data_IF_277330242939
#
_entry.id   IF_277330242939
#
_cell.length_a   1.000
_cell.length_b   1.000
_cell.length_c   1.000
_cell.angle_alpha   90.00
_cell.angle_beta   90.00
_cell.angle_gamma   90.00
#
_symmetry.space_group_name_H-M   'P 1'
#
loop_
_entity.id
_entity.type
_entity.pdbx_description
1 polymer ?
#
# COMPACT_ATOMS: atom_id res chain seq x y z
N UNK A 1 -16.94 67.97 -16.62
CA UNK A 1 -16.58 66.84 -17.60
C UNK A 1 -15.84 66.62 -17.14
N UNK A 2 -15.06 64.81 -16.96
CA UNK A 2 -13.94 63.94 -16.74
C UNK A 2 -14.43 63.25 -14.98
N UNK A 3 -15.33 62.24 -15.70
CA UNK A 3 -15.01 61.13 -15.71
C UNK A 3 -14.41 60.29 -14.57
N UNK A 4 -15.37 59.97 -14.23
CA UNK A 4 -15.01 58.57 -13.13
C UNK A 4 -14.95 57.17 -13.90
N UNK A 5 -13.88 56.89 -13.92
CA UNK A 5 -13.48 55.49 -14.85
C UNK A 5 -14.14 54.00 -13.65
N UNK A 6 -15.28 54.18 -14.04
CA UNK A 6 -15.98 52.62 -13.37
C UNK A 6 -15.19 51.44 -14.43
N UNK A 7 -13.81 51.24 -13.88
CA UNK A 7 -13.77 49.57 -14.46
C UNK A 7 -14.78 48.72 -14.52
N UNK A 8 -15.82 47.89 -16.25
CA UNK A 8 -16.44 47.50 -16.04
C UNK A 8 -15.84 45.89 -15.43
N UNK A 9 -16.55 45.80 -14.84
CA UNK A 9 -16.70 43.99 -14.50
C UNK A 9 -17.52 43.19 -15.79
N UNK A 10 -16.85 43.09 -16.78
CA UNK A 10 -17.39 42.02 -17.71
C UNK A 10 -17.66 40.90 -17.26
N UNK A 11 -19.27 40.96 -16.96
CA UNK A 11 -19.79 39.71 -16.30
C UNK A 11 -19.48 38.61 -17.25
N UNK A 12 -19.43 37.75 -17.41
CA UNK A 12 -19.14 36.14 -17.65
C UNK A 12 -20.44 35.54 -18.09
N UNK A 13 -20.72 35.20 -18.82
CA UNK A 13 -21.66 34.48 -19.23
C UNK A 13 -21.89 32.98 -17.97
N UNK A 14 -22.85 33.12 -17.34
CA UNK A 14 -23.35 32.56 -16.21
C UNK A 14 -24.18 30.94 -16.95
N UNK A 15 -23.41 29.95 -16.94
CA UNK A 15 -24.08 28.65 -17.31
C UNK A 15 -24.82 27.99 -16.51
N UNK A 16 -24.93 26.78 -16.51
CA UNK A 16 -25.92 26.03 -16.04
C UNK A 16 -24.82 25.21 -15.41
N UNK A 17 -24.09 24.99 -15.37
CA UNK A 17 -22.55 24.06 -14.73
C UNK A 17 -22.03 24.58 -13.63
N UNK A 18 -21.41 23.81 -13.00
CA UNK A 18 -20.21 24.28 -11.62
C UNK A 18 -18.84 24.90 -12.47
N UNK A 19 -18.48 26.32 -12.43
CA UNK A 19 -17.14 26.39 -12.80
C UNK A 19 -16.33 26.12 -11.35
N UNK A 20 -15.55 24.79 -11.97
CA UNK A 20 -14.64 23.89 -11.01
C UNK A 20 -13.03 24.33 -10.62
N UNK A 21 -12.82 25.54 -11.29
CA UNK A 21 -11.24 26.27 -12.00
C UNK A 21 -11.24 27.00 -11.02
N UNK A 22 -10.85 26.60 -9.73
CA UNK A 22 -10.88 27.54 -8.20
C UNK A 22 -9.93 28.80 -8.55
N UNK A 23 -9.15 28.51 -9.50
CA UNK A 23 -7.72 29.49 -9.36
C UNK A 23 -8.04 31.02 -10.26
N UNK A 24 -8.57 31.05 -11.20
CA UNK A 24 -8.64 32.34 -12.02
C UNK A 24 -10.20 32.77 -11.69
N UNK A 25 -11.17 32.20 -10.84
CA UNK A 25 -12.20 32.78 -10.75
C UNK A 25 -12.46 34.17 -9.51
N UNK A 26 -13.64 35.01 -10.49
CA UNK A 26 -13.75 36.60 -9.37
C UNK A 26 -15.09 36.23 -9.02
N UNK A 27 -15.12 36.92 -7.74
CA UNK A 27 -16.41 36.71 -6.61
C UNK A 27 -17.56 38.01 -7.04
N UNK A 28 -18.38 37.28 -7.85
CA UNK A 28 -19.94 38.35 -7.67
C UNK A 28 -20.84 37.90 -6.81
N UNK A 29 -21.91 38.63 -6.40
CA UNK A 29 -22.89 38.71 -5.80
C UNK A 29 -22.45 37.95 -4.66
N UNK A 30 -21.44 38.25 -3.61
CA UNK A 30 -21.05 38.22 -2.46
C UNK A 30 -20.79 39.38 -1.54
N UNK A 31 -21.48 41.11 -2.28
CA UNK A 31 -20.98 41.59 -1.22
C UNK A 31 -19.63 42.53 -1.39
N UNK A 32 -19.10 42.71 0.10
CA UNK A 32 -17.69 42.79 0.07
C UNK A 32 -16.50 41.59 -0.50
N UNK A 33 -17.21 41.10 -1.38
CA UNK A 33 -16.53 40.40 -2.03
C UNK A 33 -16.04 39.89 -3.43
N UNK A 34 -17.02 41.27 -3.75
CA UNK A 34 -17.76 41.37 -5.30
C UNK A 34 -16.20 42.03 -5.93
N UNK A 35 -15.40 41.08 -6.98
CA UNK A 35 -14.57 41.93 -7.85
C UNK A 35 -13.26 41.37 -7.14
N UNK A 36 -13.75 40.29 -6.09
CA UNK A 36 -12.00 39.26 -5.47
C UNK A 36 -11.73 38.73 -5.88
N UNK A 37 -10.60 38.52 -6.39
CA UNK A 37 -9.76 36.57 -6.54
C UNK A 37 -10.02 35.83 -5.47
N UNK A 38 -10.44 34.74 -5.68
CA UNK A 38 -10.50 33.50 -4.81
C UNK A 38 -9.46 33.74 -3.70
N UNK A 39 -8.46 33.52 -3.96
CA UNK A 39 -7.29 33.70 -2.70
C UNK A 39 -7.61 35.11 -1.84
N UNK A 40 -7.45 35.88 -2.82
CA UNK A 40 -7.87 37.37 -1.43
C UNK A 40 -9.27 37.22 -0.69
N UNK A 41 -10.16 36.32 -1.29
CA UNK A 41 -11.56 36.74 -0.83
C UNK A 41 -11.65 35.67 0.32
N UNK A 42 -10.83 34.60 0.11
CA UNK A 42 -10.49 33.22 1.44
C UNK A 42 -9.98 33.86 2.72
N UNK A 43 -9.15 35.18 2.13
CA UNK A 43 -8.04 35.48 3.49
C UNK A 43 -9.07 36.89 4.34
N UNK A 44 -10.30 37.45 3.59
CA UNK A 44 -10.68 38.27 3.80
C UNK A 44 -11.78 37.97 4.27
N UNK A 45 -12.62 36.72 4.31
CA UNK A 45 -13.38 36.50 4.87
C UNK A 45 -12.73 35.41 6.38
N UNK A 46 -11.22 34.73 6.07
CA UNK A 46 -11.25 34.03 7.66
C UNK A 46 -10.88 35.53 8.61
N UNK A 47 -10.19 36.07 8.09
CA UNK A 47 -9.89 37.65 8.43
C UNK A 47 -10.91 38.48 9.34
N UNK A 48 -12.34 38.25 8.84
CA UNK A 48 -13.37 38.66 9.60
C UNK A 48 -13.72 37.81 10.73
N UNK A 49 -13.57 36.40 10.32
CA UNK A 49 -14.57 35.30 11.15
C UNK A 49 -13.63 35.25 12.63
N UNK A 50 -12.09 35.62 12.45
CA UNK A 50 -11.42 35.67 13.37
C UNK A 50 -11.70 36.86 14.00
N UNK A 51 -11.61 37.62 13.74
CA UNK A 51 -12.08 38.90 14.32
C UNK A 51 -13.33 39.31 14.87
N UNK A 52 -14.11 38.62 14.36
CA UNK A 52 -15.38 38.50 15.13
C UNK A 52 -15.54 37.48 16.16
N UNK A 53 -14.68 36.22 16.28
CA UNK A 53 -14.22 35.63 16.71
C UNK A 53 -15.19 33.96 16.78
N UNK A 54 -16.01 33.87 15.46
CA UNK A 54 -16.44 33.26 14.74
C UNK A 54 -16.07 31.88 13.91
N UNK A 55 -14.81 32.08 13.85
CA UNK A 55 -13.96 31.36 12.98
C UNK A 55 -12.46 31.35 13.57
N UNK A 56 -11.36 30.04 13.20
CA UNK A 56 -10.17 30.15 13.25
C UNK A 56 -9.52 29.51 11.64
N UNK A 57 -8.44 30.01 11.42
CA UNK A 57 -7.97 28.75 10.48
C UNK A 57 -7.27 27.88 10.79
N UNK A 58 -7.89 26.30 10.21
CA UNK A 58 -7.54 25.36 10.08
C UNK A 58 -6.70 24.56 9.22
N UNK A 59 -5.57 23.78 9.28
CA UNK A 59 -5.34 22.74 8.46
C UNK A 59 -5.91 21.64 8.62
N UNK A 60 -6.09 21.36 7.96
CA UNK A 60 -6.92 19.60 7.15
C UNK A 60 -5.82 19.04 6.29
N UNK A 61 -6.15 17.70 6.83
CA UNK A 61 -5.27 16.50 5.75
C UNK A 61 -6.49 15.88 5.52
N UNK A 62 -5.92 15.28 4.12
CA UNK A 62 -7.35 13.89 3.85
C UNK A 62 -6.60 12.84 4.14
N UNK A 63 -5.27 12.37 4.66
CA UNK A 63 -4.48 11.69 5.22
C UNK A 63 -5.18 11.42 6.34
N UNK A 64 -5.43 10.01 6.84
CA UNK A 64 -6.11 9.33 8.08
C UNK A 64 -5.07 8.51 8.92
N UNK A 65 -5.49 8.54 9.93
CA UNK A 65 -4.27 7.81 11.07
C UNK A 65 -4.32 5.89 10.41
N UNK A 66 -3.17 5.36 10.39
CA UNK A 66 -3.08 3.80 10.47
C UNK A 66 -3.83 3.09 11.51
N UNK A 67 -4.87 2.69 10.98
CA UNK A 67 -5.47 1.53 11.81
C UNK A 67 -4.81 0.10 11.79
N UNK A 68 -4.00 -0.47 12.52
CA UNK A 68 -3.06 -0.99 12.36
C UNK A 68 -3.50 -2.62 12.80
N UNK A 69 -4.99 -2.62 13.71
CA UNK A 69 -5.64 -4.16 14.33
C UNK A 69 -6.20 -4.98 13.00
N UNK A 70 -5.58 -6.33 12.96
CA UNK A 70 -6.34 -6.97 11.95
C UNK A 70 -7.09 -8.57 12.80
N UNK A 71 -8.00 -8.69 12.70
CA UNK A 71 -8.82 -9.91 12.96
C UNK A 71 -8.84 -10.54 12.39
N UNK A 72 -7.35 -10.85 12.58
CA UNK A 72 -6.61 -12.15 11.62
C UNK A 72 -5.92 -13.13 12.18
N UNK A 73 -5.44 -14.65 12.21
CA UNK A 73 -4.70 -15.58 12.75
C UNK A 73 -3.35 -15.06 12.53
N UNK A 74 -2.84 -14.53 11.21
CA UNK A 74 -1.87 -15.16 10.63
C UNK A 74 -1.22 -13.58 10.48
N UNK A 75 -0.39 -13.48 11.69
CA UNK A 75 0.14 -11.80 12.29
C UNK A 75 1.15 -11.81 13.35
N UNK A 76 1.51 -10.94 13.03
CA UNK A 76 2.29 -10.22 14.34
C UNK A 76 1.60 -9.65 15.58
N UNK A 77 1.27 -10.61 16.96
CA UNK A 77 0.57 -10.08 17.71
C UNK A 77 0.21 -8.83 18.61
N UNK A 78 -0.18 -8.26 18.66
CA UNK A 78 -0.34 -6.84 19.07
C UNK A 78 -0.16 -6.98 20.86
N UNK A 79 1.17 -6.06 20.75
CA UNK A 79 1.74 -6.78 22.33
C UNK A 79 0.85 -5.94 23.10
N UNK A 80 -0.25 -6.00 23.79
CA UNK A 80 -1.58 -5.38 24.48
C UNK A 80 -2.11 -6.18 25.64
N UNK A 81 -2.43 -5.86 26.60
CA UNK A 81 -3.56 -6.58 27.61
C UNK A 81 -4.61 -5.83 28.10
N UNK A 82 -5.98 -6.35 28.20
CA UNK A 82 -6.81 -5.31 28.52
C UNK A 82 -7.11 -6.04 29.92
N UNK A 83 -7.31 -5.43 30.93
CA UNK A 83 -6.91 -5.75 32.24
C UNK A 83 -8.21 -5.08 33.08
N UNK A 84 -9.13 -5.37 33.24
CA UNK A 84 -10.85 -4.55 33.89
C UNK A 84 -10.18 -3.58 35.33
N UNK A 85 -9.09 -3.33 35.94
CA UNK A 85 -9.09 -2.67 36.99
C UNK A 85 -7.80 -1.45 36.27
N UNK A 86 -7.08 -2.02 35.97
CA UNK A 86 -6.30 -1.08 34.90
C UNK A 86 -6.32 -0.40 33.47
N UNK A 87 -6.86 -1.19 33.05
CA UNK A 87 -7.26 -0.76 31.40
C UNK A 87 -6.41 -1.64 30.60
N UNK A 88 -5.41 -0.86 29.31
CA UNK A 88 -5.18 -0.80 28.40
C UNK A 88 -3.22 -0.68 29.02
N UNK A 89 -2.99 -2.35 29.35
CA UNK A 89 -1.72 -2.24 29.84
C UNK A 89 -0.57 -2.99 28.64
N UNK A 90 0.17 -2.55 28.23
CA UNK A 90 1.58 -3.07 26.95
C UNK A 90 2.24 -4.16 28.11
N UNK A 91 2.68 -5.50 27.07
CA UNK A 91 3.17 -6.60 27.47
C UNK A 91 4.65 -5.70 28.10
N UNK A 92 4.92 -6.13 29.15
CA UNK A 92 6.34 -6.26 29.69
C UNK A 92 7.72 -6.56 28.50
N UNK A 93 8.58 -5.70 28.13
CA UNK A 93 9.19 -5.95 26.91
C UNK A 93 10.22 -7.19 27.59
N UNK A 94 9.98 -7.87 28.56
CA UNK A 94 11.07 -9.26 29.55
C UNK A 94 10.26 -10.33 28.83
N UNK A 95 8.93 -9.86 28.31
CA UNK A 95 7.66 -11.39 27.86
C UNK A 95 7.80 -10.94 26.53
N UNK A 96 8.38 -10.44 25.73
CA UNK A 96 8.17 -10.37 24.41
C UNK A 96 9.38 -11.23 23.87
N UNK A 97 8.80 -12.23 22.70
CA UNK A 97 7.98 -12.07 21.71
C UNK A 97 6.52 -12.30 22.64
N UNK A 98 5.37 -11.94 22.20
CA UNK A 98 4.43 -12.58 22.05
C UNK A 98 3.97 -13.45 21.46
N UNK A 99 3.99 -14.96 21.81
CA UNK A 99 4.01 -16.07 20.07
C UNK A 99 2.93 -16.39 19.90
N UNK A 100 2.77 -16.33 18.56
CA UNK A 100 1.46 -17.11 17.94
C UNK A 100 1.69 -17.98 18.32
N UNK A 101 0.20 -18.71 18.86
CA UNK A 101 0.56 -19.73 19.45
C UNK A 101 -0.06 -21.26 17.79
N UNK A 102 0.67 -22.23 18.08
CA UNK A 102 0.33 -23.31 16.71
C UNK A 102 -0.61 -23.72 16.85
N UNK A 103 -1.56 -24.17 18.10
CA UNK A 103 -2.73 -24.99 18.36
C UNK A 103 -3.96 -24.01 18.16
N UNK A 104 -4.40 -23.78 17.28
CA UNK A 104 -5.50 -23.41 16.60
C UNK A 104 -6.58 -24.02 15.55
N UNK A 105 -7.40 -23.55 15.42
CA UNK A 105 -8.42 -24.46 14.79
C UNK A 105 -9.24 -23.86 13.55
N UNK A 106 -9.55 -23.71 12.39
CA UNK A 106 -9.96 -22.56 11.41
C UNK A 106 -11.73 -23.78 11.13
N UNK A 107 -12.33 -23.89 11.84
CA UNK A 107 -13.01 -24.98 11.78
C UNK A 107 -14.23 -23.73 11.49
N UNK A 108 -14.51 -22.88 12.32
CA UNK A 108 -14.88 -21.84 12.74
C UNK A 108 -14.45 -20.19 11.60
N UNK A 109 -15.86 -19.49 10.73
CA UNK A 109 -15.15 -18.22 10.63
C UNK A 109 -15.04 -17.39 11.69
N UNK A 110 -14.20 -16.41 11.71
CA UNK A 110 -13.66 -15.41 12.79
C UNK A 110 -12.17 -15.33 12.63
N UNK A 111 -11.82 -14.31 13.95
CA UNK A 111 -10.53 -14.90 14.54
C UNK A 111 -10.16 -15.85 15.64
N UNK A 112 -9.47 -16.87 15.02
CA UNK A 112 -9.22 -18.21 15.77
C UNK A 112 -8.76 -17.53 17.27
N UNK A 113 -7.85 -16.78 17.61
CA UNK A 113 -7.13 -15.99 18.75
C UNK A 113 -8.59 -15.53 19.91
N UNK A 114 -9.18 -14.69 19.30
CA UNK A 114 -10.45 -14.14 20.26
C UNK A 114 -11.55 -15.52 21.17
N UNK A 115 -11.08 -17.12 20.63
CA UNK A 115 -11.42 -17.81 21.29
C UNK A 115 -10.55 -19.28 22.03
N UNK A 116 -9.24 -18.40 21.74
CA UNK A 116 -8.30 -19.57 22.61
C UNK A 116 -7.72 -18.93 23.86
N UNK A 117 -8.62 -19.54 24.82
CA UNK A 117 -8.76 -19.32 26.19
C UNK A 117 -7.48 -19.13 26.88
N UNK A 118 -6.84 -20.58 26.53
CA UNK A 118 -5.10 -21.08 27.15
C UNK A 118 -4.06 -19.80 26.60
N UNK A 119 -4.01 -19.14 25.86
CA UNK A 119 -3.40 -18.06 25.15
C UNK A 119 -3.80 -16.43 25.50
N UNK A 120 -5.16 -16.39 25.79
CA UNK A 120 -5.49 -15.05 25.30
C UNK A 120 -5.03 -14.59 27.03
N UNK A 121 -5.88 -15.33 27.90
CA UNK A 121 -5.99 -15.37 29.21
C UNK A 121 -4.51 -15.12 29.92
N UNK A 122 -4.27 -14.20 30.50
CA UNK A 122 -3.17 -13.90 31.20
C UNK A 122 -3.43 -13.22 32.66
N UNK A 123 -2.23 -12.59 33.60
CA UNK A 123 -2.50 -11.73 34.43
C UNK A 123 -2.02 -10.42 34.41
N UNK A 124 -2.68 -9.07 34.64
CA UNK A 124 -2.22 -8.17 34.34
C UNK A 124 -0.81 -8.05 35.14
N UNK A 125 0.09 -7.76 34.06
CA UNK A 125 1.76 -7.20 34.64
C UNK A 125 1.23 -5.87 35.95
N UNK A 126 0.28 -5.19 35.73
CA UNK A 126 0.79 -4.15 37.00
C UNK A 126 0.03 -4.46 38.54
N UNK A 127 -1.19 -5.55 38.30
CA UNK A 127 -2.16 -5.90 39.70
C UNK A 127 -2.29 -7.67 40.03
N UNK A 128 -1.76 -7.93 38.98
CA UNK A 128 -1.93 -9.69 39.00
C UNK A 128 -3.10 -10.22 39.12
N UNK A 129 -4.14 -9.57 38.55
CA UNK A 129 -5.30 -9.56 38.33
C UNK A 129 -5.97 -10.36 36.95
N UNK A 130 -6.55 -11.41 36.92
CA UNK A 130 -7.15 -11.53 35.42
C UNK A 130 -7.45 -10.64 34.36
N UNK A 131 -6.55 -10.63 33.24
CA UNK A 131 -6.62 -10.38 31.94
C UNK A 131 -6.79 -10.75 30.84
N UNK A 132 -6.54 -10.16 29.71
CA UNK A 132 -6.76 -10.72 28.42
C UNK A 132 -5.82 -10.64 27.33
N UNK A 133 -5.26 -10.75 26.89
CA UNK A 133 -4.43 -10.52 25.51
C UNK A 133 -5.38 -9.64 24.87
N UNK A 134 -4.67 -8.64 23.82
CA UNK A 134 -5.18 -7.89 22.40
C UNK A 134 -5.42 -9.26 21.79
N UNK A 135 -6.01 -9.37 20.72
CA UNK A 135 -6.19 -10.90 20.01
C UNK A 135 -6.25 -10.35 19.06
N UNK A 136 -6.46 -9.29 18.61
CA UNK A 136 -5.99 -8.37 16.97
C UNK A 136 -4.17 -9.03 16.78
N UNK A 137 -3.98 -8.96 15.41
CA UNK A 137 -2.58 -8.52 15.12
C UNK A 137 -2.53 -7.34 14.33
N UNK A 138 -1.23 -7.01 14.31
CA UNK A 138 -0.23 -6.48 13.28
C UNK A 138 -1.13 -6.62 11.87
N UNK A 139 -1.43 -5.03 10.78
CA UNK A 139 -1.55 -4.77 9.19
C UNK A 139 0.17 -5.36 9.27
N UNK A 140 -0.33 -6.38 7.85
CA UNK A 140 1.15 -6.94 7.27
C UNK A 140 1.86 -5.67 6.88
N UNK A 141 1.46 -4.80 6.60
CA UNK A 141 2.32 -3.60 6.10
C UNK A 141 3.16 -2.80 7.32
N UNK A 142 3.21 -3.22 8.60
CA UNK A 142 4.00 -3.20 10.31
C UNK A 142 5.20 -3.62 9.30
N UNK A 143 5.04 -4.98 9.25
CA UNK A 143 6.84 -5.66 8.73
C UNK A 143 7.69 -5.49 7.68
N UNK A 144 6.62 -4.87 6.40
CA UNK A 144 7.00 -4.68 4.92
C UNK A 144 7.55 -2.77 5.37
N UNK A 145 7.16 -2.41 6.58
CA UNK A 145 7.43 -1.13 6.58
C UNK A 145 9.55 -0.42 7.26
N UNK A 146 9.48 -1.43 7.95
CA UNK A 146 11.10 -1.62 7.93
C UNK A 146 12.63 -2.79 7.97
N UNK A 147 11.55 -3.59 7.48
CA UNK A 147 12.83 -4.82 6.90
C UNK A 147 14.09 -4.92 6.13
N UNK A 148 13.66 -3.62 5.22
CA UNK A 148 15.07 -2.75 4.95
C UNK A 148 16.09 -2.49 5.71
N UNK A 149 15.96 -2.11 7.04
CA UNK A 149 16.53 -1.92 7.87
C UNK A 149 16.80 -2.67 8.75
N UNK A 150 16.16 -3.83 9.17
CA UNK A 150 16.62 -4.95 9.75
C UNK A 150 17.93 -5.79 8.45
N UNK A 151 17.31 -5.82 7.50
CA UNK A 151 18.81 -6.42 6.55
C UNK A 151 20.06 -5.94 7.20
N UNK A 152 20.08 -5.05 7.41
CA UNK A 152 21.13 -4.35 7.92
C UNK A 152 22.11 -5.02 9.11
N UNK A 153 21.20 -5.93 9.54
CA UNK A 153 21.74 -6.73 11.08
C UNK A 153 20.95 -7.54 11.73
N UNK A 154 20.84 -8.33 10.18
CA UNK A 154 19.48 -9.66 11.04
C UNK A 154 19.48 -10.55 12.23
N UNK A 155 21.09 -10.42 12.10
CA UNK A 155 21.79 -11.15 13.46
C UNK A 155 21.70 -10.50 14.83
N UNK A 156 21.05 -9.31 14.46
CA UNK A 156 21.41 -8.53 15.92
C UNK A 156 19.63 -8.93 17.17
N UNK A 157 20.45 -9.05 18.39
CA UNK A 157 19.57 -8.97 19.32
C UNK A 157 18.81 -7.83 19.25
N UNK A 158 19.17 -6.59 18.99
CA UNK A 158 18.24 -5.75 19.04
C UNK A 158 17.60 -5.74 18.07
N UNK A 159 16.00 -4.91 17.77
CA UNK A 159 15.48 -4.41 16.16
C UNK A 159 16.37 -4.18 15.20
N UNK A 160 17.15 -2.96 15.80
CA UNK A 160 17.69 -2.50 14.66
C UNK A 160 19.14 -2.01 15.40
N UNK A 161 20.24 -2.64 15.11
CA UNK A 161 21.55 -2.25 15.63
C UNK A 161 22.23 -0.61 14.27
N UNK A 162 21.65 0.48 15.10
CA UNK A 162 22.18 1.78 15.00
C UNK A 162 23.20 2.24 14.29
N UNK A 163 24.33 1.43 14.55
CA UNK A 163 25.72 1.47 13.85
C UNK A 163 25.59 1.09 12.34
N UNK A 164 25.38 -0.30 12.37
CA UNK A 164 25.02 -1.19 10.89
C UNK A 164 23.80 -0.34 10.01
N UNK A 165 22.76 -0.09 10.48
CA UNK A 165 21.96 0.67 9.93
C UNK A 165 22.06 2.10 9.04
N UNK A 166 22.91 3.22 10.28
CA UNK A 166 23.79 3.85 9.42
C UNK A 166 24.45 4.47 8.33
N UNK A 167 25.33 2.95 8.61
CA UNK A 167 26.06 2.74 7.20
C UNK A 167 26.01 2.13 6.01
N UNK A 168 24.90 1.33 6.25
CA UNK A 168 24.12 0.96 4.58
C UNK A 168 22.70 1.63 4.26
N UNK A 169 22.17 2.54 5.47
CA UNK A 169 21.19 3.17 5.02
C UNK A 169 21.61 4.45 4.67
N UNK A 170 20.80 5.60 3.92
CA UNK A 170 19.20 4.86 3.04
C UNK A 170 19.50 4.16 1.91
N UNK A 171 18.90 3.01 1.40
CA UNK A 171 18.85 2.55 0.16
C UNK A 171 18.99 3.40 -0.98
N UNK A 172 20.41 3.28 -1.41
CA UNK A 172 21.02 3.63 -2.77
C UNK A 172 19.59 3.53 -3.86
N UNK A 173 19.18 2.52 -4.28
CA UNK A 173 18.04 2.21 -4.83
C UNK A 173 17.19 0.93 -4.79
N UNK A 174 15.66 1.53 -4.57
CA UNK A 174 14.49 0.30 -4.45
C UNK A 174 14.13 0.52 -5.84
N UNK A 175 13.42 -0.81 -5.83
CA UNK A 175 12.67 -1.44 -6.50
C UNK A 175 11.85 -2.00 -6.48
N UNK A 176 10.36 -1.83 -7.21
CA UNK A 176 9.55 -2.38 -7.02
C UNK A 176 7.96 -1.67 -7.81
N UNK A 177 6.98 -2.10 -7.51
CA UNK A 177 5.74 -2.08 -8.64
C UNK A 177 5.31 -0.85 -8.39
N UNK A 178 4.49 0.15 -9.23
CA UNK A 178 3.45 1.17 -8.61
C UNK A 178 2.41 1.04 -7.99
N UNK A 179 2.01 0.01 -7.85
CA UNK A 179 0.86 -0.79 -6.81
C UNK A 179 0.97 -0.12 -5.27
N UNK A 180 2.91 -0.12 -4.85
CA UNK A 180 3.56 0.21 -3.60
C UNK A 180 3.36 2.08 -3.20
N UNK A 181 2.81 2.59 -4.38
CA UNK A 181 3.19 4.02 -4.33
C UNK A 181 2.47 4.98 -3.22
N UNK A 182 1.52 4.79 -2.24
CA UNK A 182 0.56 4.86 -1.86
C UNK A 182 0.79 4.48 -0.23
N UNK A 183 0.62 3.32 0.13
CA UNK A 183 0.49 2.58 1.42
C UNK A 183 1.81 1.96 1.46
N UNK A 184 2.39 1.27 0.98
CA UNK A 184 4.11 0.26 1.24
C UNK A 184 5.17 1.73 1.44
N UNK A 185 5.31 2.78 0.68
CA UNK A 185 6.23 4.08 0.34
C UNK A 185 5.74 4.46 1.19
N UNK A 186 4.99 5.04 1.67
CA UNK A 186 4.27 6.29 2.81
C UNK A 186 4.88 5.62 4.06
N UNK A 187 4.05 4.43 4.16
CA UNK A 187 4.18 3.88 5.47
C UNK A 187 6.16 4.06 6.07
N UNK A 188 6.71 3.16 4.64
CA UNK A 188 8.18 2.82 4.88
C UNK A 188 8.40 4.04 5.39
N UNK A 189 8.00 5.38 4.80
CA UNK A 189 8.57 7.03 5.07
C UNK A 189 8.21 6.91 6.31
N UNK A 190 7.12 6.61 7.00
CA UNK A 190 6.99 6.93 8.53
C UNK A 190 7.73 6.21 9.44
N UNK A 191 8.05 4.89 8.94
CA UNK A 191 8.14 4.40 9.77
C UNK A 191 9.78 4.36 10.32
N UNK A 192 10.76 4.95 8.74
CA UNK A 192 11.84 5.98 9.10
C UNK A 192 12.06 6.69 9.46
N UNK A 193 11.29 8.21 9.77
CA UNK A 193 10.97 8.55 10.78
C UNK A 193 10.69 8.01 11.95
N UNK A 194 10.12 7.25 12.30
CA UNK A 194 9.93 6.66 13.74
C UNK A 194 10.67 5.96 14.52
N UNK A 195 12.30 5.26 13.39
CA UNK A 195 12.96 4.79 13.63
C UNK A 195 14.00 6.12 14.51
N UNK A 196 14.47 7.12 13.63
CA UNK A 196 15.04 8.47 13.90
C UNK A 196 14.56 8.72 15.35
N UNK A 197 13.52 9.32 15.44
CA UNK A 197 13.19 10.06 16.48
C UNK A 197 13.25 9.13 18.09
N UNK A 198 13.01 7.65 17.63
CA UNK A 198 12.92 6.72 18.84
C UNK A 198 14.94 6.56 18.83
N UNK A 199 15.73 6.91 17.78
CA UNK A 199 16.94 6.47 17.97
C UNK A 199 17.68 5.21 18.00
N UNK A 200 16.93 4.60 16.52
CA UNK A 200 17.36 3.53 15.84
C UNK A 200 18.11 3.43 14.90
N UNK A 201 17.64 4.84 13.94
CA UNK A 201 18.33 5.15 12.66
C UNK A 201 18.57 6.43 12.46
N UNK A 202 19.91 6.97 11.68
CA UNK A 202 19.95 8.49 11.37
C UNK A 202 19.22 9.00 10.03
N UNK A 203 19.11 8.29 9.27
CA UNK A 203 18.13 8.62 7.92
C UNK A 203 16.72 9.14 8.31
N UNK A 204 16.64 10.11 7.34
CA UNK A 204 15.23 11.01 7.21
C UNK A 204 14.44 10.04 6.17
N UNK A 205 14.87 9.66 4.81
CA UNK A 205 14.04 8.87 3.74
C UNK A 205 15.01 7.93 4.05
N UNK A 206 13.89 6.65 3.60
CA UNK A 206 14.60 4.98 3.49
C UNK A 206 14.95 4.48 1.90
N UNK A 207 14.49 5.36 0.89
CA UNK A 207 15.12 5.25 0.07
C UNK A 207 15.61 6.35 -1.11
N UNK A 208 17.03 6.27 -1.30
CA UNK A 208 17.37 7.52 -2.31
C UNK A 208 16.99 7.69 -3.65
N UNK A 209 17.18 6.52 -4.71
CA UNK A 209 16.06 6.25 -5.54
C UNK A 209 15.26 5.65 -5.38
N UNK A 210 13.78 5.81 -6.20
CA UNK A 210 12.99 4.80 -6.33
C UNK A 210 12.42 4.59 -7.89
N UNK A 211 12.59 2.88 -8.37
CA UNK A 211 12.24 2.86 -9.67
C UNK A 211 11.33 1.35 -9.87
N UNK A 212 9.97 2.15 -10.26
CA UNK A 212 9.08 1.54 -10.34
C UNK A 212 8.99 0.73 -11.91
N UNK A 213 8.99 -0.24 -11.65
CA UNK A 213 8.98 -1.00 -12.96
C UNK A 213 8.02 -1.86 -13.04
N UNK A 214 7.25 -2.12 -14.40
CA UNK A 214 6.21 -2.30 -15.47
C UNK A 214 5.57 -3.63 -14.86
N UNK A 215 4.10 -3.91 -15.19
CA UNK A 215 4.16 -4.96 -14.72
C UNK A 215 4.31 -6.64 -15.89
N UNK A 216 4.62 -7.58 -15.63
CA UNK A 216 4.34 -8.73 -16.27
C UNK A 216 3.47 -8.80 -16.57
N UNK A 217 2.90 -9.18 -18.08
CA UNK A 217 1.28 -9.13 -17.83
C UNK A 217 0.94 -10.67 -18.88
N UNK A 218 -0.21 -10.81 -18.98
CA UNK A 218 -0.52 -12.68 -19.39
C UNK A 218 -2.20 -12.67 -19.96
N UNK A 219 -2.07 -13.18 -21.02
CA UNK A 219 -3.66 -12.98 -21.26
C UNK A 219 -4.16 -14.17 -19.95
N UNK A 220 -5.48 -14.01 -20.08
CA UNK A 220 -6.44 -14.71 -18.91
C UNK A 220 -7.24 -15.98 -19.02
N UNK A 221 -7.52 -16.90 -18.76
CA UNK A 221 -8.37 -17.94 -19.65
C UNK A 221 -9.77 -18.25 -18.48
N UNK A 222 -10.64 -18.44 -19.43
CA UNK A 222 -11.96 -18.60 -18.11
C UNK A 222 -12.32 -20.03 -19.43
N UNK A 223 -13.08 -21.13 -18.53
CA UNK A 223 -14.09 -22.09 -19.15
C UNK A 223 -15.55 -21.73 -18.91
N UNK A 224 -15.68 -22.46 -20.32
CA UNK A 224 -17.92 -21.68 -19.73
C UNK A 224 -18.36 -21.60 -18.93
N UNK A 225 -18.09 -21.95 -17.77
CA UNK A 225 -18.47 -21.83 -16.21
C UNK A 225 -18.40 -20.68 -15.61
N UNK A 226 -17.43 -19.87 -15.81
CA UNK A 226 -16.47 -18.21 -16.09
C UNK A 226 -15.41 -18.53 -15.07
N UNK A 227 -14.77 -19.78 -14.21
CA UNK A 227 -14.04 -20.41 -13.57
C UNK A 227 -12.52 -19.91 -14.38
N UNK A 228 -12.05 -19.79 -13.80
CA UNK A 228 -10.35 -19.16 -14.26
C UNK A 228 -9.45 -20.55 -14.25
N UNK A 229 -8.29 -20.76 -15.55
CA UNK A 229 -7.88 -21.72 -16.00
C UNK A 229 -6.56 -20.73 -15.77
N UNK A 230 -5.35 -22.12 -15.33
CA UNK A 230 -3.72 -22.01 -15.87
C UNK A 230 -3.17 -21.91 -17.15
N UNK A 231 -2.55 -21.29 -17.59
CA UNK A 231 -2.06 -21.49 -18.96
C UNK A 231 -1.50 -22.70 -19.37
N UNK A 232 -1.14 -23.85 -18.19
CA UNK A 232 -0.34 -24.91 -18.44
C UNK A 232 -1.87 -25.99 -19.03
N UNK A 233 -3.36 -25.13 -18.63
CA UNK A 233 -4.58 -26.25 -18.99
C UNK A 233 -4.83 -25.66 -20.20
N UNK A 234 -4.32 -24.71 -21.13
CA UNK A 234 -4.84 -24.03 -22.35
C UNK A 234 -4.01 -24.51 -23.60
N UNK A 235 -4.45 -24.65 -24.73
CA UNK A 235 -4.13 -25.17 -25.89
C UNK A 235 -4.66 -24.42 -26.63
N UNK A 236 -3.35 -23.30 -27.39
CA UNK A 236 -4.50 -22.98 -28.75
C UNK A 236 -4.42 -23.66 -30.02
N UNK A 237 -5.48 -23.55 -30.43
CA UNK A 237 -5.48 -23.90 -32.07
C UNK A 237 -6.35 -22.79 -33.26
N UNK A 238 -5.98 -23.14 -34.51
CA UNK A 238 -6.39 -22.07 -34.97
C UNK A 238 -7.02 -20.55 -34.55
N UNK A 239 -6.22 -19.73 -34.08
CA UNK A 239 -6.62 -18.61 -33.41
C UNK A 239 -7.69 -18.67 -31.70
N UNK A 240 -8.14 -19.90 -31.63
CA UNK A 240 -9.03 -20.54 -30.31
C UNK A 240 -8.40 -21.04 -29.20
N UNK A 241 -8.94 -20.89 -27.83
CA UNK A 241 -8.15 -21.66 -26.50
C UNK A 241 -9.29 -22.70 -26.43
N UNK A 242 -8.43 -23.71 -26.16
CA UNK A 242 -9.31 -24.95 -25.74
C UNK A 242 -8.52 -25.70 -24.62
N UNK A 243 -9.36 -26.10 -23.69
CA UNK A 243 -8.67 -26.75 -22.03
C UNK A 243 -8.41 -28.20 -22.52
N UNK A 244 -6.90 -28.19 -22.20
CA UNK A 244 -6.31 -29.89 -22.86
C UNK A 244 -6.96 -30.62 -22.37
N UNK A 245 -7.42 -30.93 -21.39
CA UNK A 245 -7.89 -32.47 -20.94
C UNK A 245 -9.61 -32.66 -21.59
N UNK A 246 -10.56 -31.45 -21.82
CA UNK A 246 -11.78 -31.45 -22.03
C UNK A 246 -11.87 -31.44 -23.58
N UNK A 247 -10.47 -30.97 -24.03
CA UNK A 247 -11.31 -30.39 -25.26
C UNK A 247 -12.27 -29.04 -25.46
N UNK A 248 -12.70 -29.05 -24.94
CA UNK A 248 -13.99 -27.51 -24.61
C UNK A 248 -13.44 -26.42 -25.12
N UNK A 249 -14.05 -25.63 -25.76
CA UNK A 249 -13.40 -24.09 -26.01
C UNK A 249 -13.45 -23.09 -24.71
N UNK A 250 -12.41 -22.45 -24.82
CA UNK A 250 -12.31 -21.79 -23.69
C UNK A 250 -12.57 -20.53 -24.18
N UNK A 251 -12.80 -19.44 -23.23
CA UNK A 251 -12.59 -17.96 -23.12
C UNK A 251 -11.42 -17.13 -23.06
N UNK A 252 -10.84 -16.78 -24.22
CA UNK A 252 -9.38 -15.98 -24.02
C UNK A 252 -9.51 -14.56 -23.40
N UNK A 253 -9.33 -13.86 -22.29
CA UNK A 253 -9.49 -12.80 -21.89
C UNK A 253 -8.37 -11.81 -21.97
N UNK A 254 -8.33 -10.52 -21.93
CA UNK A 254 -7.40 -9.63 -22.58
C UNK A 254 -6.01 -9.94 -21.54
N UNK A 255 -5.28 -9.41 -22.47
CA UNK A 255 -3.81 -9.13 -21.76
C UNK A 255 -3.59 -8.72 -20.48
N UNK A 256 -3.18 -8.66 -19.26
CA UNK A 256 -3.36 -8.10 -18.15
C UNK A 256 -2.60 -8.23 -17.23
N UNK A 257 -2.14 -7.55 -16.33
CA UNK A 257 -1.56 -8.24 -14.66
C UNK A 257 -1.31 -9.95 -14.45
N UNK A 258 -0.22 -10.43 -14.22
CA UNK A 258 -0.27 -11.41 -13.44
C UNK A 258 -0.84 -11.53 -12.32
N UNK A 259 -1.51 -12.46 -11.61
CA UNK A 259 -2.10 -12.65 -10.41
C UNK A 259 -2.31 -14.05 -10.12
N UNK A 260 -2.37 -14.62 -9.15
CA UNK A 260 -3.01 -15.53 -8.68
C UNK A 260 -4.71 -15.79 -8.32
N UNK A 261 -5.32 -14.62 -8.26
CA UNK A 261 -6.79 -14.95 -8.55
C UNK A 261 -7.27 -14.63 -9.78
N UNK A 262 -6.46 -14.62 -11.18
CA UNK A 262 -6.66 -14.52 -12.39
C UNK A 262 -6.39 -16.12 -13.11
N UNK A 263 -5.45 -16.69 -12.48
CA UNK A 263 -4.22 -18.40 -12.78
C UNK A 263 -3.77 -17.66 -14.01
N UNK A 264 -3.18 -16.54 -14.24
CA UNK A 264 -2.56 -16.13 -15.58
C UNK A 264 -1.13 -16.09 -15.20
N UNK A 265 -0.87 -16.64 -13.85
CA UNK A 265 1.01 -16.48 -13.64
C UNK A 265 1.22 -17.81 -14.62
N UNK A 266 2.90 -17.44 -15.22
CA UNK A 266 3.43 -18.32 -15.34
C UNK A 266 4.52 -18.41 -14.42
N UNK A 267 4.87 -19.86 -14.04
CA UNK A 267 6.03 -20.30 -13.05
C UNK A 267 7.44 -20.52 -14.26
N UNK A 268 8.11 -19.30 -13.59
CA UNK A 268 9.53 -19.16 -14.25
C UNK A 268 10.14 -20.65 -14.18
N UNK A 269 9.92 -21.26 -13.32
CA UNK A 269 10.88 -22.54 -13.04
C UNK A 269 10.83 -23.62 -13.87
N UNK A 270 9.51 -23.68 -15.18
CA UNK A 270 9.34 -24.40 -16.50
C UNK A 270 10.35 -23.77 -17.27
N UNK A 271 10.79 -22.38 -17.35
CA UNK A 271 11.38 -22.19 -18.29
C UNK A 271 12.75 -22.02 -17.61
N UNK A 272 13.34 -21.88 -17.07
CA UNK A 272 14.31 -22.32 -16.56
C UNK A 272 15.23 -23.42 -16.42
N UNK A 273 14.37 -24.76 -15.51
CA UNK A 273 14.28 -25.65 -16.47
C UNK A 273 14.72 -26.35 -17.90
N UNK A 274 14.02 -26.26 -18.87
CA UNK A 274 14.10 -26.06 -20.23
C UNK A 274 15.26 -25.13 -21.26
N UNK A 275 15.45 -24.03 -20.41
CA UNK A 275 16.40 -23.26 -21.66
C UNK A 275 17.57 -22.30 -20.83
N UNK A 276 17.29 -22.71 -19.14
CA UNK A 276 18.19 -22.21 -18.38
C UNK A 276 18.29 -20.65 -17.55
N UNK A 277 18.49 -20.62 -16.57
CA UNK A 277 18.52 -19.34 -15.90
C UNK A 277 18.86 -18.63 -17.11
N UNK A 278 20.22 -17.77 -17.39
CA UNK A 278 20.47 -17.15 -17.99
C UNK A 278 19.41 -16.50 -19.74
N UNK A 279 18.83 -17.33 -20.34
CA UNK A 279 17.46 -17.22 -21.06
C UNK A 279 16.69 -16.55 -20.26
N UNK A 280 16.02 -16.72 -19.10
CA UNK A 280 14.67 -16.35 -18.66
C UNK A 280 15.11 -14.76 -18.13
N UNK A 281 16.72 -14.40 -17.60
CA UNK A 281 17.11 -13.29 -17.07
C UNK A 281 16.84 -12.51 -18.47
N UNK A 282 17.77 -12.97 -19.53
CA UNK A 282 17.69 -12.22 -21.00
C UNK A 282 16.87 -11.77 -21.30
N UNK A 283 15.49 -12.36 -21.20
CA UNK A 283 14.31 -12.57 -21.94
C UNK A 283 13.59 -11.16 -21.45
N UNK A 284 13.73 -10.86 -19.86
CA UNK A 284 13.35 -10.65 -19.04
C UNK A 284 13.64 -9.22 -18.72
N UNK A 285 14.96 -8.70 -20.08
CA UNK A 285 15.86 -7.28 -19.65
C UNK A 285 15.93 -7.25 -21.92
N UNK A 286 15.67 -8.07 -22.45
CA UNK A 286 15.93 -7.55 -23.61
C UNK A 286 14.99 -7.02 -24.35
N UNK A 287 13.37 -6.68 -24.20
CA UNK A 287 12.90 -6.45 -25.43
C UNK A 287 12.05 -5.01 -24.73
N UNK A 288 11.62 -4.89 -23.40
CA UNK A 288 11.05 -3.87 -22.85
C UNK A 288 11.53 -3.03 -21.96
N UNK A 289 11.91 -1.75 -21.74
CA UNK A 289 12.13 -1.16 -20.70
C UNK A 289 11.52 -1.28 -19.48
N UNK A 290 12.50 -2.01 -18.54
CA UNK A 290 12.26 -1.88 -16.70
C UNK A 290 10.65 -1.23 -16.75
N UNK A 291 10.46 0.03 -16.91
CA UNK A 291 9.31 0.69 -16.63
C UNK A 291 8.70 0.69 -17.46
N UNK A 292 8.12 -0.31 -18.73
CA UNK A 292 7.36 -0.68 -19.09
C UNK A 292 6.71 -2.27 -18.57
N UNK A 293 5.20 -2.38 -18.72
CA UNK A 293 4.80 -3.28 -18.92
C UNK A 293 5.36 -4.30 -20.14
N UNK A 294 5.13 -5.52 -19.78
CA UNK A 294 6.06 -6.57 -20.61
C UNK A 294 5.05 -7.97 -20.40
N UNK A 295 4.94 -7.62 -22.11
CA UNK A 295 3.98 -9.11 -22.38
C UNK A 295 4.58 -10.39 -22.27
N UNK A 296 4.34 -11.54 -21.17
CA UNK A 296 5.11 -12.92 -20.95
C UNK A 296 4.68 -13.34 -22.50
N UNK A 297 5.90 -14.05 -23.72
CA UNK A 297 5.17 -14.72 -24.55
C UNK A 297 6.58 -15.93 -24.57
N UNK A 298 5.71 -16.97 -25.04
CA UNK A 298 7.00 -18.09 -25.31
C UNK A 298 7.86 -17.96 -26.53
N UNK A 299 7.26 -17.23 -27.80
CA UNK A 299 8.58 -16.92 -28.88
C UNK A 299 9.05 -15.78 -28.42
N UNK A 300 9.01 -14.80 -26.89
CA UNK A 300 9.62 -14.07 -26.56
C UNK A 300 10.95 -14.68 -26.20
N UNK A 301 10.64 -15.94 -25.49
CA UNK A 301 11.24 -16.74 -24.44
C UNK A 301 12.46 -17.73 -25.46
N UNK A 302 12.20 -18.09 -26.38
CA UNK A 302 12.61 -18.99 -27.52
C UNK A 302 13.69 -18.14 -28.11
N UNK A 303 13.25 -16.82 -28.37
CA UNK A 303 14.10 -15.54 -29.01
C UNK A 303 15.13 -15.39 -28.39
N UNK A 304 14.76 -15.50 -27.47
CA UNK A 304 15.93 -14.91 -26.05
C UNK A 304 16.97 -16.01 -26.07
N UNK A 305 16.56 -17.67 -26.17
CA UNK A 305 17.49 -18.57 -25.97
C UNK A 305 18.57 -18.90 -27.15
N UNK A 306 17.93 -18.08 -28.16
CA UNK A 306 18.55 -18.20 -29.63
C UNK A 306 20.19 -17.64 -29.59
#
# INVERSE_FOLDING_TARGET
>A
DSAGDSAGTETGEIGDTAYTDTQDGVLINSDFLDGRDVASAKQEVADRLESAAQGERAVNYRLRDWGVSRQRYWGCPIPVIHCKACGIVPVPKADLPVLLPDDVSFDKPGNPLSRHESWKQVDCPECGAQAERETDTFDTFVDSSWYFARFTCADAATPIDRKRADYWMPVDQYIGGVEHAVLHLLYSRFFTRAMRETGYAAMKEPFQALFTQGMVTHETYKDKNGRWLLPTQVEKRDGKGFHIDTGEEIIVGKIESMSKSKKNVIDPEHIIAHYGADTARWFMISDTPPERDMEWTESGVEGAWR
#
